data_IF_991473298919
#
_entry.id   IF_991473298919
#
_cell.length_a   1.000
_cell.length_b   1.000
_cell.length_c   1.000
_cell.angle_alpha   90.00
_cell.angle_beta   90.00
_cell.angle_gamma   90.00
#
_symmetry.space_group_name_H-M   'P 1'
#
loop_
_entity.id
_entity.type
_entity.pdbx_description
1 polymer ?
#
# COMPACT_ATOMS: atom_id res chain seq x y z
N UNK A 1 6.71 14.41 -15.64
CA UNK A 1 5.14 13.70 -15.46
C UNK A 1 4.59 13.30 -14.06
N UNK A 2 3.19 13.97 -13.25
CA UNK A 2 2.96 13.25 -12.07
C UNK A 2 2.20 12.01 -12.22
N UNK A 3 2.44 11.19 -11.44
CA UNK A 3 1.50 10.15 -11.24
C UNK A 3 0.92 9.33 -9.39
N UNK A 4 -0.41 9.05 -9.92
CA UNK A 4 -0.77 8.32 -8.08
C UNK A 4 -0.87 6.68 -8.30
N UNK A 5 -0.57 6.16 -7.12
CA UNK A 5 -0.69 4.91 -7.07
C UNK A 5 -1.01 4.42 -5.67
N UNK A 6 -2.30 3.81 -5.77
CA UNK A 6 -3.05 3.40 -4.61
C UNK A 6 -2.60 1.67 -4.29
N UNK A 7 -2.06 1.60 -2.51
CA UNK A 7 -2.05 0.35 -2.10
C UNK A 7 -1.97 0.49 -1.28
N UNK A 8 -1.89 -1.36 -1.18
CA UNK A 8 -2.88 -1.47 0.30
C UNK A 8 -1.42 -1.90 0.77
N UNK A 9 -1.19 -2.22 1.89
CA UNK A 9 0.25 -2.74 2.81
C UNK A 9 -0.30 -4.27 3.17
N UNK A 10 -1.43 -4.93 2.41
CA UNK A 10 -2.02 -5.99 2.74
C UNK A 10 -0.78 -7.38 2.64
N UNK A 11 -0.04 -6.63 1.32
CA UNK A 11 1.09 -7.67 1.08
C UNK A 11 2.00 -7.86 1.97
N UNK A 12 2.30 -6.92 2.82
CA UNK A 12 3.06 -6.98 4.05
C UNK A 12 2.49 -7.57 5.01
N UNK A 13 1.66 -7.11 5.46
CA UNK A 13 0.68 -8.19 6.81
C UNK A 13 0.72 -9.79 5.79
N UNK A 14 0.48 -10.57 4.87
CA UNK A 14 0.38 -11.74 4.93
C UNK A 14 2.21 -12.14 4.46
N UNK A 15 2.75 -11.20 4.44
CA UNK A 15 4.47 -12.35 3.88
C UNK A 15 4.71 -12.49 2.52
N UNK A 16 4.11 -11.92 1.11
CA UNK A 16 3.87 -11.79 0.23
C UNK A 16 5.29 -10.71 -0.38
N UNK A 17 5.06 -9.42 0.41
CA UNK A 17 6.42 -8.50 0.28
C UNK A 17 7.30 -8.10 1.61
N UNK A 18 8.01 -7.36 1.32
CA UNK A 18 8.62 -6.70 2.87
C UNK A 18 7.86 -4.98 2.13
N UNK A 19 8.25 -4.58 3.12
CA UNK A 19 7.67 -3.24 3.81
C UNK A 19 8.63 -2.39 2.87
N UNK A 20 9.75 -2.70 2.48
CA UNK A 20 11.50 -1.73 1.97
C UNK A 20 10.89 -2.08 -0.22
N UNK A 21 10.16 -3.41 -0.27
CA UNK A 21 9.93 -3.91 -1.17
C UNK A 21 9.12 -2.95 -2.61
N UNK A 22 8.45 -2.03 -2.19
CA UNK A 22 7.30 -1.03 -2.85
C UNK A 22 8.28 0.24 -3.00
N UNK A 23 9.36 0.70 -1.70
CA UNK A 23 9.89 1.66 -1.72
C UNK A 23 10.90 1.51 -3.05
N UNK A 24 11.61 0.52 -2.90
CA UNK A 24 12.87 -0.16 -3.82
C UNK A 24 12.08 -0.40 -5.71
N UNK A 25 10.71 -0.79 -5.56
CA UNK A 25 10.08 -0.76 -6.60
C UNK A 25 9.99 0.77 -7.77
N UNK A 26 9.82 1.65 -6.99
CA UNK A 26 9.55 3.08 -6.89
C UNK A 26 10.58 3.57 -7.51
N UNK A 27 11.67 3.51 -6.32
CA UNK A 27 13.37 3.78 -7.07
C UNK A 27 13.83 3.38 -8.17
N UNK A 28 13.62 2.12 -8.19
CA UNK A 28 14.17 1.44 -9.53
C UNK A 28 13.14 1.31 -10.84
N UNK A 29 11.95 2.23 -10.81
CA UNK A 29 11.34 2.79 -11.21
C UNK A 29 11.56 3.98 -11.74
N UNK A 30 12.90 4.57 -11.48
CA UNK A 30 13.30 6.18 -11.73
C UNK A 30 12.17 7.47 -10.98
N UNK A 31 11.65 6.94 -10.28
CA UNK A 31 10.54 7.51 -9.56
C UNK A 31 10.69 8.59 -7.87
N UNK A 32 10.40 9.07 -7.44
CA UNK A 32 10.52 9.53 -5.99
C UNK A 32 8.80 9.57 -5.40
N UNK A 33 8.62 9.23 -4.42
CA UNK A 33 7.03 9.48 -3.36
C UNK A 33 7.60 11.19 -3.27
N UNK A 34 6.41 11.88 -3.61
CA UNK A 34 6.18 13.03 -3.05
C UNK A 34 5.29 13.46 -1.98
N UNK A 35 3.97 12.62 -1.70
CA UNK A 35 3.08 12.57 -1.27
C UNK A 35 2.68 11.06 -0.82
N UNK A 36 2.33 11.24 0.35
CA UNK A 36 1.77 9.68 0.46
C UNK A 36 0.54 9.97 1.88
N UNK A 37 -0.71 9.84 1.70
CA UNK A 37 -1.90 9.60 2.38
C UNK A 37 -2.58 8.51 2.55
N UNK A 38 -2.88 8.21 4.04
CA UNK A 38 -2.89 6.94 4.66
C UNK A 38 -4.42 6.87 5.22
N UNK A 39 -5.27 5.67 5.01
CA UNK A 39 -6.83 5.60 5.41
C UNK A 39 -6.36 3.92 5.59
N UNK A 40 -7.46 3.46 6.89
CA UNK A 40 -8.34 2.62 7.44
C UNK A 40 -8.55 2.30 6.16
N UNK A 41 -8.93 0.37 6.87
CA UNK A 41 -10.07 0.14 6.04
C UNK A 41 -11.29 0.76 6.51
N UNK A 42 -12.38 0.24 5.20
CA UNK A 42 -13.87 0.86 5.15
C UNK A 42 -14.89 -0.30 5.05
N UNK A 43 -13.97 -1.18 4.49
CA UNK A 43 -15.04 -2.06 3.58
C UNK A 43 -15.51 -3.28 4.23
N UNK A 44 -16.48 -4.10 3.72
CA UNK A 44 -17.12 -5.30 4.42
C UNK A 44 -16.16 -6.57 4.51
N UNK A 45 -15.21 -6.80 3.78
CA UNK A 45 -14.24 -7.79 4.18
C UNK A 45 -13.23 -7.28 5.79
N UNK A 46 -12.59 -6.44 6.30
CA UNK A 46 -12.54 -5.80 7.41
C UNK A 46 -13.30 -5.57 8.60
N UNK A 47 -14.25 -6.42 8.19
CA UNK A 47 -15.51 -6.36 9.53
C UNK A 47 -16.05 -8.21 9.30
N UNK A 48 -15.79 -8.88 8.26
CA UNK A 48 -16.00 -10.07 8.59
C UNK A 48 -15.35 -11.06 9.00
N UNK A 49 -15.25 -11.39 10.56
CA UNK A 49 -14.74 -12.85 11.07
C UNK A 49 -14.89 -13.49 10.32
N UNK A 50 -15.62 -14.43 9.35
CA UNK A 50 -15.44 -15.66 8.64
C UNK A 50 -14.29 -15.42 7.20
N UNK A 51 -13.34 -14.60 7.06
CA UNK A 51 -12.59 -14.14 5.62
C UNK A 51 -11.41 -14.70 6.56
N UNK A 52 -10.64 -15.56 6.05
CA UNK A 52 -9.48 -15.95 5.90
C UNK A 52 -8.22 -15.07 6.43
N UNK A 53 -8.24 -14.01 5.91
CA UNK A 53 -7.36 -12.83 6.09
C UNK A 53 -7.98 -11.71 7.09
N UNK A 54 -8.81 -12.00 7.59
CA UNK A 54 -9.41 -11.15 8.51
C UNK A 54 -8.91 -10.14 9.73
N UNK A 55 -7.84 -10.60 10.22
CA UNK A 55 -6.68 -10.46 11.03
C UNK A 55 -5.67 -9.15 10.24
N UNK A 56 -5.54 -9.59 8.99
CA UNK A 56 -4.72 -9.00 8.02
C UNK A 56 -5.40 -7.31 7.51
N UNK A 57 -6.82 -7.54 7.41
CA UNK A 57 -7.60 -7.19 6.63
C UNK A 57 -8.39 -5.92 7.75
N UNK A 58 -8.68 -6.27 8.81
CA UNK A 58 -8.22 -4.96 9.83
C UNK A 58 -7.82 -3.99 10.48
N UNK A 59 -6.72 -4.76 9.78
CA UNK A 59 -4.68 -4.04 10.56
C UNK A 59 -4.56 -2.87 9.15
N UNK A 60 -4.77 -3.67 7.80
CA UNK A 60 -4.39 -2.98 6.52
C UNK A 60 -4.69 -1.28 6.51
N UNK A 61 -3.55 -1.28 5.56
CA UNK A 61 -3.88 0.43 5.37
C UNK A 61 -3.70 0.47 4.06
N UNK A 62 -4.64 1.48 3.36
CA UNK A 62 -4.36 1.86 1.74
C UNK A 62 -4.19 3.45 2.21
N UNK A 63 -2.85 3.46 1.20
CA UNK A 63 -2.29 4.46 1.14
C UNK A 63 -2.07 5.36 -0.65
N UNK A 64 -2.76 6.32 -0.69
CA UNK A 64 -2.47 6.88 -1.82
C UNK A 64 -1.16 7.64 -1.98
N UNK A 65 -0.48 7.44 -2.86
CA UNK A 65 1.38 8.37 -2.73
C UNK A 65 0.80 8.57 -4.03
N UNK A 66 1.36 10.14 -4.15
CA UNK A 66 2.04 11.20 -5.26
C UNK A 66 3.77 11.03 -5.41
N UNK A 67 3.65 10.29 -6.77
CA UNK A 67 4.85 10.28 -7.52
C UNK A 67 5.10 11.22 -8.46
N UNK A 68 7.15 11.32 -9.09
CA UNK A 68 7.06 12.16 -10.03
C UNK A 68 8.59 11.23 -10.48
N UNK A 69 9.08 11.91 -11.80
CA UNK A 69 10.20 11.37 -12.28
C UNK A 69 11.11 11.81 -11.37
N UNK A 70 12.07 10.97 -10.98
CA UNK A 70 13.06 11.33 -10.02
C UNK A 70 14.45 12.11 -11.37
N UNK A 71 14.51 13.37 -11.10
CA UNK A 71 15.58 14.09 -11.58
C UNK A 71 17.06 14.01 -11.43
#
# INVERSE_FOLDING_TARGET
>A
GEAWLIMSDLAEHIGLRSQEELQKWIADAGLTVLEKLDIAPRHAKSSDQSDPLYEARVLEITSLYRLKEKV
#
